data_IF_158244117294
#
_entry.id   IF_158244117294
#
_cell.length_a   1.000
_cell.length_b   1.000
_cell.length_c   1.000
_cell.angle_alpha   90.00
_cell.angle_beta   90.00
_cell.angle_gamma   90.00
#
_symmetry.space_group_name_H-M   'P 1'
#
loop_
_entity.id
_entity.type
_entity.pdbx_description
1 polymer ?
#
# COMPACT_ATOMS: atom_id res chain seq x y z
N UNK A 1 47.36 -26.82 3.67
CA UNK A 1 46.53 -27.24 4.58
C UNK A 1 45.19 -26.31 4.05
N UNK A 2 44.09 -26.79 4.05
CA UNK A 2 43.16 -25.80 3.47
C UNK A 2 42.25 -24.85 4.71
N UNK A 3 42.25 -23.94 5.18
CA UNK A 3 41.93 -23.91 6.50
C UNK A 3 40.01 -24.13 6.47
N UNK A 4 40.00 -24.74 7.56
CA UNK A 4 38.63 -25.50 8.09
C UNK A 4 37.59 -24.38 8.35
N UNK A 5 36.83 -23.74 7.74
CA UNK A 5 35.92 -22.50 8.43
C UNK A 5 35.37 -23.24 10.23
N UNK A 6 35.68 -21.95 11.05
CA UNK A 6 35.01 -22.58 12.49
C UNK A 6 34.08 -22.13 12.62
N UNK A 7 33.27 -22.86 13.24
CA UNK A 7 31.53 -22.95 13.87
C UNK A 7 31.11 -21.78 13.85
N UNK A 8 32.17 -20.59 14.15
CA UNK A 8 31.68 -19.35 14.68
C UNK A 8 31.55 -18.87 13.45
N UNK A 9 32.09 -18.82 11.95
CA UNK A 9 32.41 -18.12 10.88
C UNK A 9 30.89 -18.56 10.25
N UNK A 10 30.24 -19.81 10.48
CA UNK A 10 29.18 -20.75 10.18
C UNK A 10 28.46 -20.64 10.31
N UNK A 11 28.09 -19.55 11.47
CA UNK A 11 27.15 -18.99 12.85
C UNK A 11 26.94 -17.37 12.24
N UNK A 12 27.88 -16.78 12.37
CA UNK A 12 27.44 -15.11 11.50
C UNK A 12 27.19 -15.27 10.66
N UNK A 13 27.67 -16.09 9.42
CA UNK A 13 27.24 -16.35 8.28
C UNK A 13 25.66 -16.76 8.12
N UNK A 14 24.97 -17.89 8.89
CA UNK A 14 23.72 -17.52 9.34
C UNK A 14 23.18 -16.59 9.98
N UNK A 15 23.57 -15.90 10.52
CA UNK A 15 22.92 -14.65 11.35
C UNK A 15 22.73 -13.34 10.11
N UNK A 16 23.89 -13.41 9.07
CA UNK A 16 24.16 -12.75 8.01
C UNK A 16 22.83 -12.93 6.85
N UNK A 17 22.58 -14.42 6.73
CA UNK A 17 21.49 -15.23 5.98
C UNK A 17 19.79 -14.74 6.51
N UNK A 18 20.14 -14.27 7.39
CA UNK A 18 18.77 -14.05 8.48
C UNK A 18 17.93 -13.11 8.11
N UNK A 19 18.56 -12.03 7.46
CA UNK A 19 18.34 -10.98 7.37
C UNK A 19 17.59 -10.54 5.84
N UNK A 20 16.10 -10.41 6.00
CA UNK A 20 15.37 -10.00 4.61
C UNK A 20 16.32 -9.18 3.93
N UNK A 21 17.02 -9.43 2.68
CA UNK A 21 17.14 -8.82 1.76
C UNK A 21 16.64 -7.78 1.09
N UNK A 22 16.60 -6.67 0.51
CA UNK A 22 15.22 -6.20 0.11
C UNK A 22 15.72 -6.49 -1.10
N UNK A 23 16.99 -6.68 -1.59
CA UNK A 23 17.39 -6.83 -3.06
C UNK A 23 16.90 -8.32 -3.73
N UNK A 24 17.08 -9.15 -2.99
CA UNK A 24 16.52 -10.85 -2.99
C UNK A 24 15.06 -10.96 -3.05
N UNK A 25 14.47 -10.28 -1.95
CA UNK A 25 13.10 -9.98 -2.36
C UNK A 25 12.31 -9.58 -3.48
N UNK A 26 13.07 -8.22 -3.92
CA UNK A 26 12.49 -7.57 -5.12
C UNK A 26 13.02 -8.13 -6.37
N UNK A 27 14.40 -9.25 -6.57
CA UNK A 27 14.56 -10.08 -7.77
C UNK A 27 13.32 -10.77 -7.86
N UNK A 28 12.97 -11.73 -6.95
CA UNK A 28 11.25 -12.63 -6.57
C UNK A 28 10.11 -12.09 -6.82
N UNK A 29 10.15 -10.82 -6.46
CA UNK A 29 9.12 -10.39 -6.93
C UNK A 29 9.00 -10.02 -8.62
N UNK A 30 9.96 -9.35 -8.72
CA UNK A 30 10.03 -9.25 -10.32
C UNK A 30 9.79 -10.47 -11.40
N UNK A 31 10.66 -11.99 -10.95
CA UNK A 31 10.65 -12.45 -11.45
C UNK A 31 9.45 -13.52 -11.36
N UNK A 32 8.57 -13.49 -10.46
CA UNK A 32 7.00 -14.26 -10.07
C UNK A 32 6.39 -13.14 -11.09
N UNK A 33 6.03 -11.80 -11.19
CA UNK A 33 5.54 -10.66 -11.83
C UNK A 33 5.64 -11.39 -13.50
N UNK A 34 6.93 -11.45 -13.67
CA UNK A 34 7.23 -11.44 -15.44
C UNK A 34 6.64 -12.97 -15.72
N UNK A 35 6.85 -13.91 -14.76
CA UNK A 35 6.75 -15.16 -15.12
C UNK A 35 4.65 -15.48 -14.75
N UNK A 36 4.23 -14.35 -14.49
CA UNK A 36 2.74 -14.51 -14.25
C UNK A 36 1.72 -13.17 -14.80
N UNK A 37 3.03 -12.81 -15.54
CA UNK A 37 1.92 -11.47 -16.57
C UNK A 37 1.03 -11.84 -16.54
N UNK A 38 0.44 -12.66 -17.84
CA UNK A 38 -0.08 -13.12 -18.68
C UNK A 38 -1.87 -13.41 -17.45
N UNK A 39 -1.60 -13.20 -16.60
CA UNK A 39 -2.54 -13.70 -15.65
C UNK A 39 -2.97 -12.91 -14.72
N UNK A 40 -2.06 -12.08 -14.18
CA UNK A 40 -2.03 -11.06 -13.01
C UNK A 40 -2.36 -9.90 -13.67
N UNK A 41 -2.36 -9.75 -14.98
CA UNK A 41 -2.37 -8.33 -15.83
C UNK A 41 -3.90 -7.96 -15.76
N UNK A 42 -4.90 -9.26 -16.34
CA UNK A 42 -6.47 -9.40 -16.57
C UNK A 42 -6.73 -8.82 -14.97
N UNK A 43 -6.64 -9.04 -14.24
CA UNK A 43 -7.03 -9.51 -12.58
C UNK A 43 -6.55 -8.07 -12.18
N UNK A 44 -5.40 -7.67 -12.65
CA UNK A 44 -5.14 -5.97 -11.70
C UNK A 44 -5.95 -4.91 -13.02
N UNK A 45 -6.18 -5.81 -14.16
CA UNK A 45 -6.74 -4.28 -14.50
C UNK A 45 -8.35 -4.38 -14.45
N UNK A 46 -8.68 -5.40 -13.71
CA UNK A 46 -10.23 -5.90 -13.92
C UNK A 46 -10.57 -4.94 -11.91
N UNK A 47 -9.58 -5.11 -11.03
CA UNK A 47 -9.65 -5.04 -9.67
C UNK A 47 -8.94 -3.97 -9.25
N UNK A 48 -8.16 -3.04 -10.00
CA UNK A 48 -7.13 -1.93 -9.40
C UNK A 48 -7.92 -1.12 -10.83
N UNK A 49 -7.25 -1.18 -11.63
CA UNK A 49 -6.95 -0.20 -13.07
C UNK A 49 -8.60 0.18 -13.08
N UNK A 50 -9.25 -0.49 -13.37
CA UNK A 50 -10.98 -0.34 -13.63
C UNK A 50 -11.49 0.52 -12.74
N UNK A 51 -11.68 0.05 -11.34
CA UNK A 51 -12.33 0.87 -10.09
C UNK A 51 -11.54 2.05 -10.12
N UNK A 52 -10.41 2.38 -10.03
CA UNK A 52 -9.36 3.65 -10.28
C UNK A 52 -10.01 4.71 -11.37
N UNK A 53 -9.95 4.54 -12.70
CA UNK A 53 -10.36 5.06 -13.39
C UNK A 53 -12.04 5.89 -13.29
N UNK A 54 -12.99 5.13 -12.93
CA UNK A 54 -14.19 5.00 -12.81
C UNK A 54 -14.31 5.75 -11.04
N UNK A 55 -13.32 5.83 -10.24
CA UNK A 55 -13.14 6.47 -9.30
C UNK A 55 -13.09 7.95 -9.43
N UNK A 56 -11.74 8.38 -9.90
CA UNK A 56 -11.60 9.40 -10.44
C UNK A 56 -12.32 10.02 -11.44
N UNK A 57 -13.79 9.77 -12.15
CA UNK A 57 -14.82 10.33 -12.55
C UNK A 57 -16.16 10.42 -11.47
N UNK A 58 -16.10 9.47 -11.01
CA UNK A 58 -17.18 9.77 -9.55
C UNK A 58 -17.19 10.38 -8.64
N UNK A 59 -15.48 10.45 -8.11
CA UNK A 59 -15.39 11.74 -7.08
C UNK A 59 -15.32 12.96 -7.46
N UNK A 60 -16.83 13.79 -6.42
CA UNK A 60 -16.74 15.17 -6.79
C UNK A 60 -15.69 15.72 -6.09
N UNK A 61 -15.30 17.10 -7.04
CA UNK A 61 -14.26 18.25 -6.51
C UNK A 61 -14.95 18.53 -4.99
N UNK A 62 -14.98 17.97 -4.33
CA UNK A 62 -15.33 18.53 -2.80
C UNK A 62 -14.02 18.47 -1.74
N UNK A 63 -14.51 19.22 -0.76
CA UNK A 63 -13.26 19.34 0.59
C UNK A 63 -13.18 17.77 1.19
N UNK A 64 -12.03 17.68 0.47
CA UNK A 64 -11.40 16.57 1.55
C UNK A 64 -11.30 16.07 2.75
N UNK A 65 -12.56 15.50 3.40
CA UNK A 65 -12.94 15.45 5.02
C UNK A 65 -14.53 15.33 4.79
N UNK A 66 -15.18 16.08 3.83
CA UNK A 66 -16.52 16.05 4.03
C UNK A 66 -16.86 14.54 4.25
N UNK A 67 -17.66 14.15 5.37
CA UNK A 67 -18.44 12.89 5.52
C UNK A 67 -19.96 12.88 5.26
N UNK A 68 -20.24 13.01 3.61
CA UNK A 68 -20.74 13.18 2.57
C UNK A 68 -20.98 11.52 1.96
N UNK A 69 -21.73 10.82 2.36
CA UNK A 69 -22.62 9.92 1.57
C UNK A 69 -22.43 9.24 0.27
N UNK A 70 -22.67 10.74 -0.30
CA UNK A 70 -22.14 10.59 -1.98
C UNK A 70 -20.79 10.52 -2.47
N UNK A 71 -19.66 10.88 -1.60
CA UNK A 71 -18.00 10.91 -1.78
C UNK A 71 -17.89 9.61 -0.90
N UNK A 72 -18.74 8.48 0.52
CA UNK A 72 -18.14 7.74 0.93
C UNK A 72 -18.60 6.48 0.18
N UNK A 73 -19.55 6.47 -0.18
CA UNK A 73 -20.01 5.09 -0.97
C UNK A 73 -19.48 4.81 -2.11
N UNK A 74 -19.08 5.54 -3.32
CA UNK A 74 -18.25 5.21 -3.98
C UNK A 74 -16.95 4.69 -3.90
N UNK A 75 -16.31 5.32 -2.70
CA UNK A 75 -14.97 4.78 -2.23
C UNK A 75 -15.04 3.72 -1.61
N UNK A 76 -16.37 2.82 -0.55
CA UNK A 76 -16.18 2.31 0.09
C UNK A 76 -16.29 0.70 -1.07
N UNK A 77 -16.44 1.04 -2.06
CA UNK A 77 -17.30 -0.10 -3.35
C UNK A 77 -16.00 0.14 -3.76
N UNK A 78 -14.72 0.98 -4.15
CA UNK A 78 -13.61 0.85 -4.82
C UNK A 78 -12.77 0.33 -3.90
N UNK A 79 -12.69 0.55 -2.65
CA UNK A 79 -12.02 -0.61 -1.64
C UNK A 79 -11.95 -1.85 -1.49
N UNK A 80 -13.59 -1.97 -1.65
CA UNK A 80 -14.11 -3.33 -1.93
C UNK A 80 -13.35 -4.32 -3.10
N UNK A 81 -13.70 -3.64 -4.21
CA UNK A 81 -12.88 -3.98 -5.39
C UNK A 81 -11.67 -4.17 -5.37
N UNK A 82 -10.75 -3.61 -4.57
CA UNK A 82 -9.20 -3.17 -4.63
C UNK A 82 -9.17 -4.56 -3.87
N UNK A 83 -9.75 -4.79 -2.36
CA UNK A 83 -9.36 -5.73 -1.54
C UNK A 83 -9.58 -7.41 -2.01
N UNK A 84 -10.36 -7.63 -2.85
CA UNK A 84 -11.08 -8.86 -3.15
C UNK A 84 -9.95 -8.68 -4.38
N UNK A 85 -9.22 -8.29 -5.72
CA UNK A 85 -7.90 -7.75 -6.39
C UNK A 85 -6.82 -8.33 -5.35
N UNK A 86 -6.70 -7.28 -4.63
CA UNK A 86 -5.64 -8.12 -3.37
C UNK A 86 -5.42 -9.24 -3.43
N UNK A 87 -6.60 -10.08 -2.33
CA UNK A 87 -6.79 -11.32 -2.07
C UNK A 87 -6.44 -11.83 -3.27
N UNK A 88 -7.46 -12.14 -4.48
CA UNK A 88 -6.98 -13.02 -5.50
C UNK A 88 -5.54 -12.97 -5.82
N UNK A 89 -4.65 -11.69 -5.80
CA UNK A 89 -3.55 -11.88 -6.52
C UNK A 89 -2.34 -12.54 -5.16
N UNK A 90 -2.92 -12.37 -4.09
CA UNK A 90 -2.23 -13.08 -2.59
C UNK A 90 -2.50 -14.55 -2.94
N UNK A 91 -3.67 -15.18 -3.17
CA UNK A 91 -3.83 -16.39 -3.24
C UNK A 91 -3.37 -17.04 -4.44
N UNK A 92 -3.26 -16.53 -5.57
CA UNK A 92 -2.65 -17.08 -6.87
C UNK A 92 -0.83 -17.13 -6.58
N UNK A 93 -0.56 -16.02 -6.10
CA UNK A 93 1.13 -16.23 -6.09
C UNK A 93 1.33 -16.90 -4.33
N UNK A 94 0.99 -16.98 -3.32
CA UNK A 94 1.35 -17.41 -2.42
C UNK A 94 0.58 -19.40 -2.15
N UNK A 95 -0.66 -19.56 -2.60
CA UNK A 95 -0.96 -20.78 -2.63
C UNK A 95 -0.14 -21.87 -3.59
N UNK A 96 0.60 -22.91 -2.72
CA UNK A 96 1.58 -24.20 -3.30
C UNK A 96 0.96 -24.96 -4.38
N UNK A 97 -0.78 -24.76 -4.50
CA UNK A 97 -1.41 -25.50 -5.80
C UNK A 97 -1.81 -24.80 -7.29
N UNK A 98 -1.00 -23.77 -7.19
CA UNK A 98 -1.10 -23.08 -8.63
C UNK A 98 -2.66 -22.86 -8.76
N UNK A 99 -3.30 -22.23 -8.13
CA UNK A 99 -5.67 -22.14 -8.42
C UNK A 99 -5.37 -21.69 -9.54
N UNK A 100 -6.49 -22.08 -10.04
CA UNK A 100 -6.94 -20.69 -11.07
C UNK A 100 -7.56 -19.38 -10.61
N UNK A 101 -7.56 -18.67 -11.36
CA UNK A 101 -7.95 -17.41 -11.42
C UNK A 101 -9.41 -17.48 -10.93
N UNK A 102 -10.62 -18.55 -11.37
CA UNK A 102 -11.73 -18.44 -10.87
C UNK A 102 -11.59 -18.95 -9.32
N UNK A 103 -10.67 -20.49 -8.57
CA UNK A 103 -10.14 -20.41 -7.85
C UNK A 103 -9.64 -19.32 -6.65
N UNK A 104 -9.02 -18.89 -7.15
CA UNK A 104 -8.18 -17.64 -6.21
C UNK A 104 -9.49 -16.42 -5.78
N UNK A 105 -10.26 -16.49 -7.21
CA UNK A 105 -11.19 -15.25 -6.64
C UNK A 105 -12.52 -16.08 -5.75
N UNK A 106 -12.84 -16.98 -6.07
CA UNK A 106 -13.43 -18.00 -4.83
C UNK A 106 -13.50 -17.58 -3.12
N UNK A 107 -11.80 -18.10 -3.63
CA UNK A 107 -11.32 -18.32 -2.12
C UNK A 107 -11.27 -16.69 -1.24
N UNK A 108 -10.86 -15.45 -2.34
CA UNK A 108 -10.50 -13.86 -2.13
C UNK A 108 -12.80 -13.76 -1.55
N UNK A 109 -13.49 -14.22 -1.93
CA UNK A 109 -14.66 -13.67 -1.91
C UNK A 109 -14.93 -14.61 0.13
N UNK A 110 -15.03 -15.49 -0.34
CA UNK A 110 -14.84 -15.98 1.34
C UNK A 110 -13.82 -15.36 2.34
N UNK A 111 -12.77 -14.99 1.92
CA UNK A 111 -11.73 -13.96 3.14
C UNK A 111 -12.29 -12.71 2.67
N UNK A 112 -13.38 -12.53 1.84
CA UNK A 112 -13.68 -10.76 2.07
C UNK A 112 -14.31 -10.25 3.39
N UNK A 113 -15.46 -10.81 3.74
CA UNK A 113 -15.92 -10.99 5.22
C UNK A 113 -14.66 -10.33 6.64
N UNK A 114 -13.77 -11.57 6.39
CA UNK A 114 -12.89 -11.44 7.67
C UNK A 114 -11.70 -10.23 7.84
N UNK A 115 -11.43 -9.97 5.67
CA UNK A 115 -10.47 -8.78 5.23
C UNK A 115 -11.10 -7.67 6.20
N UNK A 116 -12.91 -7.33 5.47
CA UNK A 116 -13.52 -6.11 5.53
C UNK A 116 -13.45 -5.72 7.60
N UNK A 117 -13.61 -6.98 8.17
CA UNK A 117 -13.01 -6.87 9.42
C UNK A 117 -11.51 -6.11 10.19
N UNK A 118 -10.61 -6.32 9.30
CA UNK A 118 -9.38 -6.03 9.36
C UNK A 118 -8.57 -5.02 9.07
N UNK A 119 -9.43 -4.55 7.47
CA UNK A 119 -9.62 -2.75 6.67
C UNK A 119 -10.30 -2.21 7.72
N UNK A 120 -11.62 -2.59 8.36
CA UNK A 120 -12.31 -1.12 9.61
C UNK A 120 -11.50 -1.34 10.58
N UNK A 121 -10.71 -2.26 11.38
CA UNK A 121 -9.80 -2.25 12.52
C UNK A 121 -8.72 -1.12 12.36
N UNK A 122 -8.07 -1.31 10.51
CA UNK A 122 -6.71 -0.60 10.13
C UNK A 122 -7.67 0.47 10.17
N UNK A 123 -8.68 1.11 9.76
CA UNK A 123 -9.13 2.48 9.64
C UNK A 123 -9.53 2.94 10.60
N UNK A 124 -9.86 2.51 11.63
CA UNK A 124 -10.22 3.09 12.79
C UNK A 124 -8.78 3.59 13.60
N UNK A 125 -7.96 2.77 13.42
CA UNK A 125 -6.78 3.07 14.01
C UNK A 125 -6.09 4.53 13.01
N UNK A 126 -5.92 3.77 11.59
CA UNK A 126 -5.69 5.45 11.03
C UNK A 126 -6.57 6.54 11.36
N UNK A 127 -7.54 6.62 11.56
CA UNK A 127 -8.81 7.56 11.91
C UNK A 127 -8.25 8.12 13.33
N UNK A 128 -7.67 7.66 14.31
CA UNK A 128 -7.72 7.57 15.76
C UNK A 128 -6.13 8.26 15.63
N UNK A 129 -5.07 7.86 14.76
CA UNK A 129 -3.86 8.81 14.95
C UNK A 129 -3.78 10.17 13.80
N UNK A 130 -4.80 10.59 13.10
CA UNK A 130 -4.98 11.50 11.95
C UNK A 130 -5.77 12.37 12.98
N UNK A 131 -6.79 12.05 14.07
CA UNK A 131 -7.57 12.98 14.73
C UNK A 131 -7.09 13.25 15.58
N UNK A 132 -5.61 12.37 16.45
CA UNK A 132 -4.51 12.74 17.04
C UNK A 132 -3.53 13.88 16.77
N UNK A 133 -3.32 13.56 15.18
CA UNK A 133 -2.80 14.55 14.49
C UNK A 133 -3.09 16.01 14.56
N UNK A 134 -4.76 15.83 14.54
CA UNK A 134 -5.15 17.09 14.05
C UNK A 134 -5.81 18.17 15.38
N UNK A 135 -5.77 16.97 16.09
CA UNK A 135 -5.56 17.87 17.88
C UNK A 135 -4.67 18.67 18.29
N UNK A 136 -3.76 17.70 17.85
CA UNK A 136 -2.50 18.16 18.13
C UNK A 136 -1.48 19.81 17.19
N UNK A 137 -2.17 19.48 16.20
CA UNK A 137 -2.27 20.73 15.24
C UNK A 137 -2.79 21.87 15.65
N UNK A 138 -4.15 21.64 15.78
CA UNK A 138 -5.22 22.80 16.26
C UNK A 138 -4.24 23.41 17.90
N UNK A 139 -3.88 22.21 18.77
CA UNK A 139 -3.09 23.11 20.05
C UNK A 139 -2.00 23.56 19.36
N UNK A 140 -1.12 23.38 18.77
CA UNK A 140 -0.06 24.42 18.27
C UNK A 140 -0.31 25.62 17.08
N UNK A 141 -1.79 25.34 16.88
CA UNK A 141 -2.00 26.32 15.48
C UNK A 141 -3.13 27.47 16.74
N UNK A 142 -3.71 26.93 17.47
CA UNK A 142 -4.40 27.78 18.89
C UNK A 142 -3.56 28.54 19.63
N UNK A 143 -2.28 27.90 19.96
CA UNK A 143 -0.81 28.67 20.18
C UNK A 143 -0.82 29.92 19.57
N UNK A 144 -0.30 29.50 18.43
CA UNK A 144 0.25 30.22 17.36
C UNK A 144 -0.77 31.78 16.73
N UNK A 145 -2.66 31.24 17.28
CA UNK A 145 -3.36 31.89 17.13
C UNK A 145 -3.58 33.66 17.77
N UNK A 146 -3.37 33.27 19.01
CA UNK A 146 -3.29 33.72 19.92
C UNK A 146 -1.95 35.14 19.42
N UNK A 147 -0.80 34.41 19.12
CA UNK A 147 0.31 35.43 18.38
C UNK A 147 0.51 36.04 17.38
N UNK A 148 -0.80 36.28 16.31
CA UNK A 148 -0.81 36.81 15.00
C UNK A 148 0.26 36.43 13.98
N UNK A 149 0.60 35.31 14.39
CA UNK A 149 1.75 34.84 13.15
C UNK A 149 1.16 33.60 12.37
N UNK A 150 1.08 33.71 11.38
CA UNK A 150 0.33 32.88 10.12
C UNK A 150 1.47 32.11 10.13
N UNK A 151 2.37 32.48 9.56
CA UNK A 151 3.93 31.75 9.33
C UNK A 151 4.47 30.76 10.35
N UNK A 152 4.19 31.14 12.02
CA UNK A 152 4.36 29.74 12.73
C UNK A 152 3.25 28.73 12.54
N UNK A 153 2.03 29.46 12.51
CA UNK A 153 0.82 28.18 12.50
C UNK A 153 1.67 27.08 10.89
N UNK A 154 1.75 27.99 9.94
CA UNK A 154 1.98 26.69 8.54
C UNK A 154 3.25 26.01 8.85
N UNK A 155 4.34 26.33 9.74
CA UNK A 155 5.79 25.55 10.22
C UNK A 155 5.15 24.71 11.06
N UNK A 156 4.90 25.15 12.28
CA UNK A 156 4.13 24.21 13.14
C UNK A 156 3.11 22.63 12.69
N UNK A 157 2.26 22.98 11.72
CA UNK A 157 1.36 22.20 11.38
C UNK A 157 2.46 20.93 10.13
N UNK A 158 3.29 22.13 9.72
CA UNK A 158 4.06 20.76 8.75
C UNK A 158 5.42 20.60 9.39
N UNK A 159 5.79 20.45 10.48
CA UNK A 159 6.56 19.69 11.37
C UNK A 159 5.40 18.46 12.30
N UNK A 160 4.56 19.27 12.36
CA UNK A 160 3.30 17.95 12.66
C UNK A 160 3.25 16.80 11.82
N UNK A 161 3.15 17.03 10.42
CA UNK A 161 2.92 16.14 9.58
C UNK A 161 4.04 15.69 9.36
N UNK A 162 5.38 16.03 9.39
CA UNK A 162 6.55 15.49 9.46
C UNK A 162 6.71 14.33 10.40
N UNK A 163 6.53 14.49 11.80
CA UNK A 163 6.43 13.61 12.94
C UNK A 163 5.50 12.48 12.43
N UNK A 164 4.18 13.03 12.23
CA UNK A 164 3.22 11.99 11.97
C UNK A 164 3.50 10.99 10.70
N UNK A 165 4.12 11.36 9.62
CA UNK A 165 4.34 10.56 8.89
C UNK A 165 4.76 9.03 8.85
N UNK A 166 5.88 9.10 9.80
CA UNK A 166 7.00 7.97 9.70
C UNK A 166 5.79 7.04 10.13
N UNK A 167 5.14 7.27 11.60
CA UNK A 167 4.87 7.11 12.40
C UNK A 167 3.43 5.96 11.71
N UNK A 168 2.67 6.77 11.10
CA UNK A 168 1.36 6.18 10.15
C UNK A 168 2.15 5.27 8.92
N UNK A 169 3.08 5.56 8.43
CA UNK A 169 3.77 4.84 7.88
C UNK A 169 4.30 3.53 7.83
N UNK A 170 4.98 3.59 9.45
CA UNK A 170 5.64 2.17 10.35
C UNK A 170 3.85 1.77 10.91
N UNK A 171 3.06 2.07 11.27
CA UNK A 171 1.64 1.48 11.34
C UNK A 171 1.06 0.49 9.99
N UNK A 172 1.26 1.17 9.29
CA UNK A 172 0.85 0.42 7.45
C UNK A 172 1.69 -0.38 7.29
N UNK A 173 3.13 0.07 7.72
CA UNK A 173 3.88 -1.04 6.99
C UNK A 173 3.81 -2.39 7.81
N UNK A 174 3.23 -2.63 9.31
CA UNK A 174 3.13 -3.35 10.39
C UNK A 174 1.85 -4.20 10.06
N UNK A 175 0.65 -3.35 9.37
CA UNK A 175 -0.41 -3.87 8.88
C UNK A 175 -0.66 -4.31 7.79
N UNK A 176 0.15 -4.59 6.82
CA UNK A 176 0.04 -5.17 5.27
C UNK A 176 0.61 -5.88 5.57
N UNK A 177 0.56 -6.49 6.07
CA UNK A 177 1.40 -8.18 6.96
C UNK A 177 0.00 -8.95 6.93
N UNK A 178 -1.29 -8.47 7.18
CA UNK A 178 -2.36 -8.85 8.12
C UNK A 178 -3.19 -9.61 6.67
N UNK A 179 -2.90 -8.94 5.95
CA UNK A 179 -3.72 -9.89 4.50
C UNK A 179 -3.20 -11.41 4.44
N UNK A 180 -1.89 -11.30 4.37
CA UNK A 180 -0.91 -12.70 4.11
C UNK A 180 -1.59 -13.55 5.30
N UNK A 181 -1.39 -13.51 6.78
CA UNK A 181 -1.47 -13.70 7.84
C UNK A 181 -3.12 -14.37 7.88
N UNK A 182 -3.97 -13.86 6.99
CA UNK A 182 -5.75 -14.07 7.48
C UNK A 182 -6.04 -14.85 6.63
N UNK A 183 -4.81 -15.36 5.15
CA UNK A 183 -5.43 -16.52 3.78
C UNK A 183 -4.60 -17.61 4.18
N UNK A 184 -3.42 -17.54 4.35
CA UNK A 184 -2.52 -18.51 4.91
C UNK A 184 -2.52 -19.12 6.20
N UNK A 185 -2.39 -18.61 6.88
CA UNK A 185 -3.03 -19.29 8.72
C UNK A 185 -4.50 -19.50 9.22
N UNK A 186 -5.66 -19.01 7.96
CA UNK A 186 -6.69 -18.62 8.17
C UNK A 186 -7.47 -18.39 9.63
N UNK A 187 -6.70 -17.55 10.28
CA UNK A 187 -6.94 -16.87 11.04
C UNK A 187 -8.20 -15.85 11.55
N UNK A 188 -8.94 -16.01 12.70
CA UNK A 188 -9.78 -14.68 12.74
C UNK A 188 -8.83 -13.29 12.93
N UNK A 189 -9.99 -12.39 12.80
CA UNK A 189 -9.53 -10.66 12.30
C UNK A 189 -8.31 -10.35 13.08
N UNK A 190 -8.96 -10.75 14.65
CA UNK A 190 -8.03 -10.35 16.01
C UNK A 190 -7.19 -11.36 16.36
N UNK A 191 -6.59 -12.60 15.89
CA UNK A 191 -5.34 -13.47 15.99
C UNK A 191 -4.78 -13.32 14.67
N UNK A 192 -5.07 -12.67 13.49
CA UNK A 192 -4.24 -12.63 12.42
C UNK A 192 -3.49 -10.66 12.58
N UNK A 193 -4.48 -9.72 13.58
CA UNK A 193 -3.75 -8.89 13.82
C UNK A 193 -2.78 -9.06 14.92
N UNK A 194 -3.10 -10.04 15.90
CA UNK A 194 -1.77 -9.78 17.14
C UNK A 194 -0.95 -11.35 16.79
N UNK A 195 -0.75 -11.59 15.18
CA UNK A 195 0.01 -11.92 14.66
C UNK A 195 1.10 -11.60 13.89
N UNK A 196 0.13 -10.65 13.08
CA UNK A 196 1.15 -9.80 12.65
C UNK A 196 1.62 -8.45 13.56
N UNK A 197 1.42 -8.47 14.65
CA UNK A 197 2.33 -7.47 15.70
C UNK A 197 3.50 -8.47 15.87
N UNK A 198 3.55 -9.70 16.21
CA UNK A 198 4.35 -10.37 16.92
C UNK A 198 5.31 -10.76 15.43
N UNK A 199 5.32 -11.04 14.67
CA UNK A 199 6.20 -11.27 13.93
C UNK A 199 6.81 -10.26 12.97
N UNK A 200 6.55 -8.88 13.17
CA UNK A 200 7.36 -7.53 13.16
C UNK A 200 8.18 -7.59 14.36
N UNK A 201 7.49 -7.39 15.43
CA UNK A 201 8.73 -7.01 16.95
C UNK A 201 9.69 -7.12 16.34
N UNK A 202 10.31 -7.92 15.29
CA UNK A 202 11.89 -8.61 15.88
C UNK A 202 12.38 -7.82 14.28
N UNK A 203 11.99 -7.70 12.85
CA UNK A 203 12.17 -7.38 12.20
C UNK A 203 11.58 -6.47 10.69
N UNK A 204 10.70 -5.43 11.71
CA UNK A 204 10.11 -4.52 11.13
C UNK A 204 10.82 -3.44 10.36
N UNK A 205 12.16 -3.41 9.95
CA UNK A 205 12.99 -2.30 9.95
C UNK A 205 13.41 -2.92 8.41
N UNK A 206 13.90 -3.77 7.87
CA UNK A 206 13.79 -4.05 6.60
C UNK A 206 12.75 -4.04 5.87
N UNK A 207 11.91 -4.66 5.71
CA UNK A 207 10.34 -4.47 5.67
C UNK A 207 10.18 -3.02 5.36
N UNK A 208 9.90 -2.29 6.35
CA UNK A 208 9.57 -1.00 6.81
C UNK A 208 10.42 -0.78 5.96
N UNK A 209 11.72 -0.97 5.47
CA UNK A 209 12.59 0.07 4.44
C UNK A 209 12.31 -0.45 3.45
N UNK A 210 11.91 -1.51 2.60
CA UNK A 210 11.67 -1.82 1.28
C UNK A 210 10.07 -1.15 0.90
N UNK A 211 9.13 -1.27 2.25
CA UNK A 211 7.49 -0.71 1.92
C UNK A 211 7.95 1.10 1.55
N UNK A 212 8.68 1.74 2.51
CA UNK A 212 9.28 3.25 2.21
C UNK A 212 9.83 3.44 0.91
N UNK A 213 10.74 2.54 0.74
CA UNK A 213 11.95 2.72 -0.66
C UNK A 213 10.26 2.44 -1.96
N UNK A 214 9.71 1.61 -2.00
CA UNK A 214 8.89 1.27 -2.53
C UNK A 214 7.55 2.12 -2.71
N UNK A 215 6.88 2.71 -1.82
CA UNK A 215 6.25 3.94 -1.81
C UNK A 215 6.48 5.15 -2.03
N UNK A 216 8.11 5.50 -1.41
CA UNK A 216 8.30 6.80 -1.89
C UNK A 216 8.70 6.97 -3.37
N UNK A 217 9.29 5.58 -4.15
CA UNK A 217 9.81 5.56 -5.86
C UNK A 217 7.72 5.66 -6.40
N UNK A 218 6.83 4.75 -5.67
CA UNK A 218 5.10 5.63 -6.48
C UNK A 218 4.98 6.83 -5.98
N UNK A 219 5.05 7.36 -5.32
CA UNK A 219 4.54 8.88 -4.95
C UNK A 219 5.32 9.76 -5.78
N UNK A 220 6.70 9.60 -6.03
CA UNK A 220 7.82 10.28 -6.71
C UNK A 220 7.38 9.99 -8.45
N UNK A 221 6.99 8.91 -8.64
CA UNK A 221 6.47 8.53 -10.03
C UNK A 221 4.88 9.11 -10.52
N UNK A 222 3.86 8.88 -9.59
CA UNK A 222 2.80 9.37 -9.29
C UNK A 222 2.80 11.27 -9.51
N UNK A 223 3.81 12.10 -8.63
CA UNK A 223 3.77 13.28 -9.03
C UNK A 223 4.24 13.61 -10.11
N UNK A 224 5.48 12.80 -10.89
CA UNK A 224 5.63 12.82 -12.05
C UNK A 224 4.86 13.14 -13.19
N UNK A 225 4.35 11.72 -12.95
CA UNK A 225 3.20 11.54 -13.94
C UNK A 225 1.98 12.55 -13.64
N UNK A 226 1.53 13.15 -12.71
CA UNK A 226 0.37 13.96 -12.31
C UNK A 226 0.92 15.51 -13.16
N UNK A 227 1.79 15.81 -12.73
CA UNK A 227 2.65 17.09 -12.99
C UNK A 227 3.41 17.46 -14.53
N UNK A 228 4.24 16.61 -14.13
CA UNK A 228 4.57 16.58 -15.75
C UNK A 228 4.51 16.19 -16.62
N UNK A 229 3.55 14.91 -16.94
CA UNK A 229 3.05 14.42 -18.11
C UNK A 229 1.80 15.11 -18.28
N UNK A 230 0.94 14.90 -16.99
CA UNK A 230 -0.39 15.89 -17.10
C UNK A 230 0.05 17.45 -17.32
N UNK A 231 0.73 17.82 -16.99
CA UNK A 231 0.89 19.23 -17.01
C UNK A 231 0.95 19.52 -18.80
N UNK A 232 1.47 18.57 -19.49
CA UNK A 232 1.74 18.66 -21.00
C UNK A 232 0.74 18.15 -21.31
N UNK A 233 -0.28 17.16 -21.25
CA UNK A 233 -1.14 16.96 -21.62
C UNK A 233 -2.29 17.50 -21.67
N UNK A 234 -2.56 18.27 -20.47
CA UNK A 234 -3.79 19.26 -20.34
C UNK A 234 -3.70 20.54 -20.98
N UNK A 235 -1.89 20.56 -21.61
CA UNK A 235 -1.81 22.25 -22.06
C UNK A 235 -1.64 21.75 -23.80
N UNK A 236 -1.53 20.37 -23.91
CA UNK A 236 -1.70 20.03 -25.64
C UNK A 236 -3.75 20.19 -25.42
N UNK A 237 -4.19 19.63 -24.58
CA UNK A 237 -5.95 19.28 -24.26
C UNK A 237 -6.41 20.99 -24.31
N UNK A 238 -5.80 21.99 -24.17
CA UNK A 238 -6.19 23.26 -24.32
C UNK A 238 -5.90 24.23 -25.34
N UNK A 239 -4.65 23.70 -26.15
CA UNK A 239 -4.09 23.68 -27.42
C UNK A 239 -5.25 23.34 -28.28
N UNK A 240 -5.15 21.87 -28.69
CA UNK A 240 -6.37 21.74 -29.64
C UNK A 240 -7.82 21.88 -28.96
N UNK A 241 -8.17 22.88 -28.28
CA UNK A 241 -9.41 23.09 -27.91
C UNK A 241 -10.39 21.52 -26.96
N UNK A 242 -9.73 20.36 -26.63
CA UNK A 242 -10.53 19.32 -25.94
C UNK A 242 -9.67 18.87 -24.72
N UNK A 243 -9.94 19.80 -24.08
CA UNK A 243 -9.33 19.39 -22.50
C UNK A 243 -9.23 18.28 -21.89
N UNK A 244 -10.92 17.90 -22.23
CA UNK A 244 -11.05 16.66 -21.09
C UNK A 244 -10.28 15.29 -21.83
N UNK A 245 -9.74 15.11 -23.05
CA UNK A 245 -8.57 14.60 -24.00
C UNK A 245 -7.30 14.60 -23.05
N UNK A 246 -6.84 15.73 -22.89
CA UNK A 246 -5.95 15.95 -21.82
C UNK A 246 -5.91 15.16 -20.25
N UNK A 247 -6.94 15.36 -19.90
CA UNK A 247 -7.57 14.96 -18.68
C UNK A 247 -7.83 13.48 -18.22
N UNK A 248 -7.96 13.01 -19.33
CA UNK A 248 -8.34 11.53 -19.64
C UNK A 248 -7.12 10.39 -19.76
N UNK A 249 -5.92 11.18 -20.49
CA UNK A 249 -4.86 10.74 -20.88
C UNK A 249 -4.33 10.13 -19.25
N UNK A 250 -4.20 11.73 -18.60
CA UNK A 250 -3.38 11.56 -17.41
C UNK A 250 -4.24 10.75 -16.32
N UNK A 251 -5.42 10.48 -16.31
CA UNK A 251 -6.07 9.74 -15.50
C UNK A 251 -5.98 8.24 -15.91
N UNK A 252 -5.57 8.22 -16.68
CA UNK A 252 -5.56 6.41 -17.20
C UNK A 252 -4.27 5.98 -17.14
N UNK A 253 -3.18 7.13 -17.62
CA UNK A 253 -1.71 6.81 -16.99
C UNK A 253 -1.68 6.46 -15.24
N UNK A 254 -2.26 7.46 -14.23
CA UNK A 254 -2.34 7.45 -13.21
C UNK A 254 -2.78 5.81 -12.61
N UNK A 255 -3.95 5.75 -13.02
CA UNK A 255 -4.37 4.46 -12.43
C UNK A 255 -3.56 3.52 -12.91
N UNK A 256 -2.84 3.12 -14.63
CA UNK A 256 -2.09 2.07 -15.08
C UNK A 256 -0.89 1.88 -13.77
N UNK A 257 -0.18 3.20 -13.32
CA UNK A 257 0.89 2.96 -12.61
C UNK A 257 0.45 2.63 -11.60
N UNK A 258 -0.71 2.99 -10.79
CA UNK A 258 -1.26 2.78 -9.75
C UNK A 258 -1.08 1.23 -9.17
N UNK A 259 -2.11 0.57 -10.55
CA UNK A 259 -2.29 -1.14 -10.43
C UNK A 259 -0.93 -1.59 -10.70
N UNK A 260 0.05 -1.49 -11.44
CA UNK A 260 1.34 -1.83 -11.35
C UNK A 260 1.97 -1.72 -10.06
N UNK A 261 1.69 -0.56 -9.14
CA UNK A 261 2.44 -0.48 -8.25
C UNK A 261 1.51 -1.47 -7.01
N UNK A 262 0.55 -1.58 -7.10
CA UNK A 262 -0.40 -2.48 -6.21
C UNK A 262 0.11 -4.08 -6.53
N UNK A 263 -0.15 -4.47 -7.69
CA UNK A 263 0.01 -5.81 -7.94
C UNK A 263 2.17 -5.89 -7.45
N UNK A 264 2.65 -4.80 -7.38
CA UNK A 264 4.10 -5.25 -6.97
C UNK A 264 4.14 -5.46 -5.94
N UNK A 265 3.69 -4.25 -4.90
CA UNK A 265 3.80 -4.22 -3.71
C UNK A 265 3.19 -5.49 -3.51
N UNK A 266 2.01 -6.08 -3.42
CA UNK A 266 0.70 -7.03 -3.04
C UNK A 266 1.96 -8.83 -3.02
N UNK A 267 2.28 -8.56 -3.95
CA UNK A 267 3.14 -9.56 -4.55
C UNK A 267 4.45 -10.02 -3.62
N UNK A 268 5.29 -8.68 -3.50
CA UNK A 268 6.61 -8.24 -2.30
C UNK A 268 6.06 -8.78 -0.87
N UNK A 269 4.38 -7.98 -0.80
CA UNK A 269 4.32 -8.11 0.79
C UNK A 269 3.94 -9.65 1.09
N UNK A 270 3.58 -10.61 -0.13
CA UNK A 270 3.55 -12.00 -0.17
C UNK A 270 4.27 -13.02 0.85
N UNK A 271 5.56 -12.51 -0.48
CA UNK A 271 7.08 -12.75 -0.42
C UNK A 271 7.40 -12.92 1.15
N UNK A 272 7.58 -11.44 1.80
CA UNK A 272 8.05 -10.92 2.90
C UNK A 272 7.39 -11.58 3.60
N UNK A 273 5.66 -12.07 3.65
CA UNK A 273 5.15 -12.77 4.71
C UNK A 273 5.98 -14.01 5.09
N UNK A 274 5.74 -14.68 3.78
CA UNK A 274 6.37 -16.28 3.76
C UNK A 274 7.80 -16.50 4.01
N UNK A 275 8.67 -15.30 3.72
CA UNK A 275 10.08 -15.51 4.57
C UNK A 275 9.83 -15.41 6.10
N UNK A 276 9.25 -14.24 6.69
CA UNK A 276 9.02 -14.17 8.21
C UNK A 276 8.36 -15.10 8.88
N UNK A 277 7.54 -15.82 8.11
CA UNK A 277 6.86 -17.11 8.86
C UNK A 277 7.29 -18.24 8.67
N UNK A 278 8.36 -18.75 8.20
CA UNK A 278 9.66 -19.01 8.09
C UNK A 278 10.81 -19.33 9.77
N UNK A 279 10.62 -18.38 10.19
CA UNK A 279 11.82 -18.44 11.31
C UNK A 279 11.01 -18.07 12.27
#
# INVERSE_FOLDING_TARGET
MPDIPTTADAKDDRRMTQRLRPSALWDRTAACLRENLTVLLPVGGVFFFLPSVIMARLMPAGPVGSLDLGILLPIGVMLLFQTIGQLTVLLMVLDPHKPTVREALNGAMRALAPAIGVQFAILSVVCAFLIVGQLIAMLFAGGAAQAGDTAAMTRLAVIGMVIAGPAILYALARLAVVFPALLLERLTPLEALRRAFRLTSGSAVPILALILVATFLYLFLQLALGTAVGGVFMLLGRLIGVESLGLLFTLVLTAALGTVANLVITVALGFAYRELART
#
